data_IF_091199171636
#
_entry.id   IF_091199171636
#
_cell.length_a   1.000
_cell.length_b   1.000
_cell.length_c   1.000
_cell.angle_alpha   90.00
_cell.angle_beta   90.00
_cell.angle_gamma   90.00
#
_symmetry.space_group_name_H-M   'P 1'
#
loop_
_entity.id
_entity.type
_entity.pdbx_description
1 polymer ?
#
# COMPACT_ATOMS: atom_id res chain seq x y z
N UNK A 1 -16.97 13.61 36.22
CA UNK A 1 -16.34 12.71 35.01
C UNK A 1 -17.54 12.51 33.91
N UNK A 2 -16.50 12.84 32.64
CA UNK A 2 -17.42 13.04 31.76
C UNK A 2 -17.94 11.19 31.34
N UNK A 3 -19.04 10.95 31.00
CA UNK A 3 -19.26 9.63 30.51
C UNK A 3 -18.56 9.55 28.74
N UNK A 4 -17.84 8.49 28.71
CA UNK A 4 -16.65 8.28 27.58
C UNK A 4 -14.74 8.23 27.98
N UNK A 5 -14.62 9.09 29.47
CA UNK A 5 -13.22 9.57 29.38
C UNK A 5 -12.63 7.58 29.63
N UNK A 6 -11.97 7.33 28.88
CA UNK A 6 -11.13 5.54 29.42
C UNK A 6 -9.92 6.08 29.90
N UNK A 7 -10.14 6.89 31.80
CA UNK A 7 -9.45 6.64 32.54
C UNK A 7 -9.28 5.23 33.76
N UNK A 8 -8.31 4.82 33.10
CA UNK A 8 -7.90 3.69 34.05
C UNK A 8 -8.30 3.72 35.29
N UNK A 9 -8.18 4.53 36.46
CA UNK A 9 -8.51 4.78 37.92
C UNK A 9 -10.15 4.58 38.02
N UNK A 10 -11.10 4.90 36.85
CA UNK A 10 -12.40 4.89 36.55
C UNK A 10 -13.07 3.42 36.27
N UNK A 11 -11.97 3.01 35.54
CA UNK A 11 -12.74 1.87 35.00
C UNK A 11 -11.53 0.64 36.02
N UNK A 12 -11.02 0.50 36.46
CA UNK A 12 -10.52 -0.34 37.55
C UNK A 12 -11.89 -0.33 38.71
N UNK A 13 -12.73 0.90 39.10
CA UNK A 13 -14.03 0.77 39.98
C UNK A 13 -15.28 0.78 39.54
N UNK A 14 -15.15 0.37 38.21
CA UNK A 14 -16.33 -0.68 37.49
C UNK A 14 -16.88 -1.52 38.22
N UNK A 15 -18.19 -1.49 38.80
CA UNK A 15 -18.44 -2.86 39.36
C UNK A 15 -18.87 -3.97 38.68
N UNK A 16 -17.57 -5.27 38.73
CA UNK A 16 -17.97 -6.46 37.83
C UNK A 16 -18.93 -7.71 38.88
N UNK A 17 -20.23 -7.83 37.92
CA UNK A 17 -20.72 -8.79 39.07
C UNK A 17 -20.29 -10.13 38.55
N UNK A 18 -20.71 -10.89 39.54
CA UNK A 18 -20.18 -12.23 39.48
C UNK A 18 -20.37 -13.56 38.41
N UNK A 19 -19.94 -13.40 37.78
CA UNK A 19 -20.22 -14.36 36.43
C UNK A 19 -20.16 -15.58 36.46
N UNK A 20 -21.53 -16.61 36.37
CA UNK A 20 -21.29 -17.63 36.09
C UNK A 20 -20.77 -18.07 35.40
N UNK A 21 -19.99 -19.66 35.46
CA UNK A 21 -19.14 -20.37 34.21
C UNK A 21 -19.78 -20.47 32.95
N UNK A 22 -20.91 -21.03 32.91
CA UNK A 22 -21.68 -20.96 31.52
C UNK A 22 -21.88 -19.65 30.65
N UNK A 23 -22.22 -18.16 31.44
CA UNK A 23 -21.86 -17.12 30.78
C UNK A 23 -20.77 -16.66 30.52
N UNK A 24 -20.27 -17.10 31.14
CA UNK A 24 -18.38 -16.87 30.84
C UNK A 24 -17.88 -17.07 29.81
N UNK A 25 -18.15 -18.60 29.31
CA UNK A 25 -18.25 -18.93 28.48
C UNK A 25 -18.88 -18.77 27.34
N UNK A 26 -20.14 -18.42 27.24
CA UNK A 26 -20.64 -17.91 26.15
C UNK A 26 -20.22 -16.29 25.91
N UNK A 27 -19.88 -15.70 26.74
CA UNK A 27 -19.41 -14.26 26.64
C UNK A 27 -18.01 -14.58 25.65
N UNK A 28 -17.38 -15.79 25.93
CA UNK A 28 -16.03 -16.02 25.75
C UNK A 28 -15.98 -15.85 24.28
N UNK A 29 -16.89 -16.90 23.83
CA UNK A 29 -17.40 -17.22 22.90
C UNK A 29 -17.49 -16.48 21.40
N UNK A 30 -18.19 -15.46 22.36
CA UNK A 30 -19.25 -14.07 21.21
C UNK A 30 -18.08 -13.13 20.76
N UNK A 31 -17.00 -13.13 21.93
CA UNK A 31 -16.18 -11.64 21.63
C UNK A 31 -14.84 -12.38 20.67
N UNK A 32 -14.87 -13.72 20.92
CA UNK A 32 -13.90 -14.50 20.06
C UNK A 32 -14.40 -14.35 18.37
N UNK A 33 -15.75 -14.57 18.67
CA UNK A 33 -15.99 -14.89 17.15
C UNK A 33 -16.39 -12.87 16.40
N UNK A 34 -16.65 -12.36 17.10
CA UNK A 34 -16.55 -11.13 16.80
C UNK A 34 -15.60 -10.84 16.47
N UNK A 35 -14.07 -10.61 17.42
CA UNK A 35 -13.24 -10.64 16.86
C UNK A 35 -12.62 -11.18 15.63
N UNK A 36 -12.61 -12.50 15.49
CA UNK A 36 -12.17 -13.13 14.48
C UNK A 36 -12.64 -12.90 13.08
N UNK A 37 -14.48 -12.80 12.86
CA UNK A 37 -15.01 -12.13 11.94
C UNK A 37 -14.11 -10.31 11.70
N UNK A 38 -13.70 -9.62 12.71
CA UNK A 38 -13.16 -8.14 12.12
C UNK A 38 -12.02 -8.63 11.58
N UNK A 39 -11.12 -9.39 12.68
CA UNK A 39 -9.62 -9.64 11.77
C UNK A 39 -9.45 -10.21 10.34
N UNK A 40 -10.79 -11.01 10.05
CA UNK A 40 -10.53 -11.92 8.83
C UNK A 40 -10.84 -11.08 7.81
N UNK A 41 -11.73 -9.86 8.06
CA UNK A 41 -12.06 -8.58 7.13
C UNK A 41 -10.82 -7.45 6.80
N UNK A 42 -9.82 -7.32 7.69
CA UNK A 42 -8.63 -6.98 7.71
C UNK A 42 -7.27 -7.59 7.09
N UNK A 43 -7.43 -9.18 7.02
CA UNK A 43 -6.48 -9.58 5.66
C UNK A 43 -6.69 -9.52 3.88
N UNK A 44 -8.11 -8.51 3.98
CA UNK A 44 -8.25 -7.89 2.79
C UNK A 44 -7.45 -6.14 2.55
N UNK A 45 -6.81 -6.16 3.38
CA UNK A 45 -6.55 -4.83 3.17
C UNK A 45 -5.14 -4.15 3.69
N UNK A 46 -3.80 -4.19 2.66
CA UNK A 46 -2.83 -4.06 2.34
C UNK A 46 -1.85 -3.78 3.17
N UNK A 47 -2.58 -2.48 4.29
CA UNK A 47 -1.75 -1.71 5.32
C UNK A 47 -2.19 -2.29 6.79
N UNK A 48 -2.58 -3.56 6.74
CA UNK A 48 -3.11 -4.05 8.00
C UNK A 48 -1.59 -5.47 7.86
N UNK A 49 -1.69 -5.18 9.57
CA UNK A 49 -0.14 -6.79 9.60
C UNK A 49 -1.00 -8.11 9.56
N UNK A 50 -2.66 -8.41 9.34
CA UNK A 50 -2.22 -9.53 9.32
C UNK A 50 -3.00 -9.97 7.44
N UNK A 51 -2.63 -9.07 6.81
CA UNK A 51 -2.87 -8.79 5.59
C UNK A 51 -2.47 -10.31 4.33
N UNK A 52 -3.00 -10.46 3.76
CA UNK A 52 -2.69 -12.21 3.31
C UNK A 52 -3.03 -11.53 1.72
N UNK A 53 -4.32 -11.39 0.85
CA UNK A 53 -4.43 -10.98 -0.22
C UNK A 53 -5.43 -10.07 -0.61
N UNK A 54 -5.73 -9.33 -1.65
CA UNK A 54 -7.16 -8.20 -1.35
C UNK A 54 -8.69 -9.42 -1.93
N UNK A 55 -9.36 -8.77 -1.60
CA UNK A 55 -10.58 -9.59 -1.44
C UNK A 55 -11.28 -10.43 -3.06
N UNK A 56 -10.67 -9.54 -3.79
CA UNK A 56 -11.24 -9.54 -5.55
C UNK A 56 -9.98 -10.58 -5.71
N UNK A 57 -8.69 -10.85 -5.13
CA UNK A 57 -8.04 -12.17 -5.42
C UNK A 57 -8.47 -13.24 -4.37
N UNK A 58 -8.93 -13.40 -3.02
CA UNK A 58 -9.24 -14.67 -2.59
C UNK A 58 -10.70 -15.30 -3.66
N UNK A 59 -11.11 -14.29 -4.31
CA UNK A 59 -12.91 -14.84 -5.01
C UNK A 59 -12.18 -14.84 -6.69
N UNK A 60 -11.08 -14.74 -6.71
CA UNK A 60 -10.31 -14.97 -7.66
C UNK A 60 -11.07 -16.47 -8.80
N UNK A 61 -11.82 -17.16 -8.03
CA UNK A 61 -12.31 -18.40 -9.22
C UNK A 61 -13.79 -18.40 -9.46
N UNK A 62 -13.98 -16.95 -9.19
CA UNK A 62 -15.57 -16.59 -9.63
C UNK A 62 -14.62 -15.83 -10.84
N UNK A 63 -16.05 -15.94 -11.85
CA UNK A 63 -15.54 -15.60 -13.68
C UNK A 63 -15.43 -14.57 -13.76
N UNK A 64 -16.21 -13.28 -12.70
CA UNK A 64 -15.83 -11.80 -13.49
C UNK A 64 -15.63 -11.17 -11.98
N UNK A 65 -14.85 -9.46 -12.22
CA UNK A 65 -15.29 -8.77 -10.88
C UNK A 65 -16.42 -8.52 -10.27
N UNK A 66 -17.26 -8.73 -11.15
CA UNK A 66 -18.94 -8.29 -11.18
C UNK A 66 -19.62 -9.33 -9.68
N UNK A 67 -18.98 -10.49 -10.21
CA UNK A 67 -19.49 -11.86 -9.27
C UNK A 67 -18.90 -11.60 -7.98
N UNK A 68 -17.80 -11.44 -8.15
CA UNK A 68 -16.58 -10.82 -6.93
C UNK A 68 -17.75 -9.99 -5.83
N UNK A 69 -17.92 -8.53 -6.72
CA UNK A 69 -18.07 -7.41 -5.76
C UNK A 69 -19.46 -8.33 -4.99
N UNK A 70 -20.38 -8.96 -6.11
CA UNK A 70 -21.50 -9.03 -5.12
C UNK A 70 -21.56 -9.83 -4.25
N UNK A 71 -20.93 -10.91 -4.14
CA UNK A 71 -20.06 -12.16 -3.07
C UNK A 71 -19.68 -11.32 -2.22
N UNK A 72 -19.06 -10.21 -2.18
CA UNK A 72 -18.30 -9.54 -1.40
C UNK A 72 -19.44 -8.65 -0.29
N UNK A 73 -20.09 -7.81 -1.22
CA UNK A 73 -21.63 -7.18 -0.76
C UNK A 73 -22.34 -8.27 0.19
N UNK A 74 -22.37 -9.34 -0.02
CA UNK A 74 -23.55 -10.32 1.11
C UNK A 74 -22.94 -10.50 2.02
N UNK A 75 -21.32 -11.11 1.53
CA UNK A 75 -20.44 -11.75 3.27
C UNK A 75 -20.55 -9.81 4.21
N UNK A 76 -20.43 -8.99 3.27
CA UNK A 76 -20.14 -7.80 4.59
C UNK A 76 -21.74 -7.45 4.74
N UNK A 77 -23.07 -7.83 4.67
CA UNK A 77 -24.06 -7.19 4.55
C UNK A 77 -24.38 -8.67 6.02
N UNK A 78 -23.73 -10.09 5.81
CA UNK A 78 -23.91 -10.90 6.97
C UNK A 78 -22.75 -10.26 8.06
N UNK A 79 -21.72 -10.37 7.87
CA UNK A 79 -20.64 -9.77 8.48
C UNK A 79 -21.31 -8.93 9.89
N UNK A 80 -21.71 -7.69 9.20
CA UNK A 80 -22.41 -6.56 9.65
C UNK A 80 -23.87 -7.04 10.61
N UNK A 81 -24.23 -7.63 10.12
CA UNK A 81 -26.04 -8.32 11.39
C UNK A 81 -25.29 -9.08 11.80
N UNK A 82 -24.30 -9.89 11.23
CA UNK A 82 -23.54 -10.70 12.83
C UNK A 82 -23.18 -9.98 13.85
N UNK A 83 -22.21 -9.01 13.09
CA UNK A 83 -21.67 -8.41 14.56
C UNK A 83 -22.68 -7.32 15.80
N UNK A 84 -23.72 -7.25 15.04
CA UNK A 84 -25.11 -6.31 15.58
C UNK A 84 -25.42 -7.49 16.05
N UNK A 85 -25.58 -8.60 15.92
CA UNK A 85 -26.67 -9.98 16.91
C UNK A 85 -25.85 -10.18 17.92
N UNK A 86 -24.38 -10.34 17.83
CA UNK A 86 -23.25 -10.69 18.85
C UNK A 86 -23.01 -9.82 20.06
N UNK A 87 -23.26 -7.95 19.02
CA UNK A 87 -23.42 -7.24 20.23
C UNK A 87 -24.33 -6.66 21.07
N UNK A 88 -26.05 -7.54 20.50
CA UNK A 88 -27.02 -7.44 21.43
C UNK A 88 -26.94 -8.74 22.51
N UNK A 89 -26.58 -9.70 21.98
CA UNK A 89 -26.55 -11.10 22.63
C UNK A 89 -25.57 -10.78 24.12
N UNK A 90 -24.26 -9.89 23.90
CA UNK A 90 -23.31 -9.65 24.69
C UNK A 90 -24.37 -8.70 25.85
N UNK A 91 -25.02 -7.22 25.40
CA UNK A 91 -25.54 -6.34 25.73
C UNK A 91 -26.58 -6.96 26.66
N UNK A 92 -27.54 -8.24 26.20
CA UNK A 92 -28.75 -8.80 26.78
C UNK A 92 -28.25 -9.78 27.92
N UNK A 93 -26.83 -10.07 28.14
CA UNK A 93 -26.44 -11.00 29.29
C UNK A 93 -25.26 -10.19 30.03
N UNK A 94 -24.82 -8.48 29.85
CA UNK A 94 -24.67 -8.05 30.77
C UNK A 94 -26.19 -7.48 31.53
N UNK A 95 -27.18 -6.76 30.98
CA UNK A 95 -28.46 -6.28 31.65
C UNK A 95 -28.84 -7.13 32.76
N UNK A 96 -28.61 -9.09 32.41
CA UNK A 96 -29.22 -10.05 33.34
C UNK A 96 -28.06 -10.08 34.43
N UNK A 97 -26.79 -9.95 34.17
CA UNK A 97 -25.84 -9.71 35.02
C UNK A 97 -25.86 -8.81 36.21
N UNK A 98 -26.05 -7.44 35.42
CA UNK A 98 -26.26 -6.62 36.20
C UNK A 98 -27.67 -6.28 37.21
N UNK A 99 -28.33 -6.85 36.92
CA UNK A 99 -30.03 -7.02 37.22
C UNK A 99 -30.59 -5.54 36.94
N UNK A 100 -30.11 -4.78 35.29
CA UNK A 100 -30.93 -3.86 34.94
C UNK A 100 -32.13 -4.25 33.78
N UNK A 101 -33.28 -3.53 34.79
CA UNK A 101 -34.67 -4.08 34.74
C UNK A 101 -34.52 -3.72 32.86
N UNK A 102 -36.05 -3.80 32.20
CA UNK A 102 -36.26 -3.48 30.68
C UNK A 102 -36.52 -1.99 30.98
N UNK A 103 -37.03 -1.78 31.56
CA UNK A 103 -37.26 -0.04 31.85
C UNK A 103 -35.78 0.69 31.74
N UNK A 104 -35.32 0.41 32.74
CA UNK A 104 -33.83 1.12 32.89
C UNK A 104 -33.09 0.69 31.47
N UNK A 105 -33.05 -0.52 30.72
CA UNK A 105 -32.46 -0.60 29.52
C UNK A 105 -32.81 0.53 28.36
N UNK A 106 -34.38 0.62 28.11
CA UNK A 106 -34.29 1.69 27.45
C UNK A 106 -34.07 3.29 27.88
N UNK A 107 -34.01 3.61 29.33
CA UNK A 107 -33.44 4.45 29.51
C UNK A 107 -31.73 4.98 29.08
N UNK A 108 -30.98 3.75 28.93
CA UNK A 108 -29.26 3.58 28.74
C UNK A 108 -29.43 3.53 27.72
N UNK A 109 -30.34 2.92 26.62
CA UNK A 109 -30.35 2.97 25.53
C UNK A 109 -30.88 3.99 24.38
N UNK A 110 -31.26 5.05 25.00
CA UNK A 110 -31.25 6.49 24.48
C UNK A 110 -31.77 6.70 22.91
N UNK A 111 -31.29 7.71 22.30
CA UNK A 111 -31.44 7.90 21.03
C UNK A 111 -30.67 7.43 20.09
N UNK A 112 -30.86 6.97 19.28
CA UNK A 112 -29.52 6.55 18.50
C UNK A 112 -28.64 7.20 17.84
N UNK A 113 -28.61 8.31 17.69
CA UNK A 113 -27.82 9.37 17.65
C UNK A 113 -26.73 9.56 18.68
N UNK A 114 -27.04 8.89 20.26
CA UNK A 114 -26.52 9.07 21.06
C UNK A 114 -25.26 7.69 21.16
N UNK A 115 -25.53 6.96 20.67
CA UNK A 115 -24.76 5.10 21.26
C UNK A 115 -23.56 5.67 20.70
N UNK A 116 -22.27 5.45 21.04
CA UNK A 116 -20.76 5.35 20.83
C UNK A 116 -21.08 4.27 19.81
N UNK A 117 -20.08 4.65 18.75
CA UNK A 117 -20.15 3.47 17.14
C UNK A 117 -18.83 3.35 17.94
N UNK A 118 -18.87 1.73 18.10
CA UNK A 118 -17.94 0.71 18.44
C UNK A 118 -17.56 0.37 17.20
N UNK A 119 -17.18 1.24 16.47
CA UNK A 119 -15.38 1.67 15.38
C UNK A 119 -14.94 1.82 16.46
N UNK A 120 -13.93 0.56 16.86
CA UNK A 120 -12.75 1.04 17.56
C UNK A 120 -11.96 1.29 16.27
N UNK A 121 -12.05 2.94 15.89
CA UNK A 121 -10.90 4.08 15.56
C UNK A 121 -10.35 3.72 16.99
N UNK A 122 -8.86 3.25 17.20
CA UNK A 122 -8.06 3.73 18.49
C UNK A 122 -8.16 5.55 18.13
N UNK A 123 -8.80 5.57 19.14
CA UNK A 123 -8.52 7.35 19.35
C UNK A 123 -6.95 7.17 19.88
N UNK A 124 -6.23 8.30 19.70
CA UNK A 124 -5.15 8.70 20.77
C UNK A 124 -5.34 8.90 21.59
N UNK A 125 -5.13 8.02 22.83
CA UNK A 125 -4.61 7.99 24.14
C UNK A 125 -3.98 9.70 24.41
N UNK A 126 -4.93 10.42 24.96
CA UNK A 126 -4.80 11.37 25.55
C UNK A 126 -3.40 11.14 26.82
N UNK A 127 -2.41 11.57 26.39
CA UNK A 127 -1.45 11.79 27.12
C UNK A 127 -0.25 10.48 27.43
N UNK A 128 0.12 10.60 26.88
CA UNK A 128 1.36 9.70 26.46
C UNK A 128 2.04 11.35 25.16
N UNK A 129 3.07 11.94 26.26
CA UNK A 129 4.25 12.71 25.46
C UNK A 129 4.60 12.37 24.77
N UNK A 130 4.35 11.56 23.35
CA UNK A 130 5.48 11.90 21.94
C UNK A 130 5.72 13.26 21.61
N UNK A 131 6.44 14.47 22.69
CA UNK A 131 7.40 15.06 22.30
C UNK A 131 8.42 14.41 22.95
N UNK A 132 8.85 14.51 21.49
CA UNK A 132 10.56 14.01 21.48
C UNK A 132 10.59 14.24 19.48
N UNK A 133 10.36 15.18 19.20
CA UNK A 133 10.45 15.75 17.56
C UNK A 133 10.39 16.93 17.59
N UNK A 134 11.37 18.41 17.26
CA UNK A 134 11.08 19.17 17.55
C UNK A 134 10.26 19.94 16.94
N UNK A 135 9.29 20.67 17.67
CA UNK A 135 8.51 22.01 17.70
C UNK A 135 9.37 23.44 16.78
N UNK A 136 9.07 23.03 15.29
CA UNK A 136 9.59 23.81 14.51
C UNK A 136 9.15 23.37 12.95
N UNK A 137 8.02 23.00 12.71
CA UNK A 137 7.83 22.83 11.19
C UNK A 137 6.90 24.11 11.04
N UNK A 138 6.87 24.99 9.92
CA UNK A 138 6.64 26.28 9.86
C UNK A 138 5.16 25.87 9.21
N UNK A 139 3.98 26.43 9.71
CA UNK A 139 2.77 26.62 9.59
C UNK A 139 2.49 26.18 7.72
N UNK A 140 2.06 25.48 7.10
CA UNK A 140 1.58 24.85 5.90
C UNK A 140 0.45 25.47 5.94
N UNK A 141 -0.40 26.60 5.64
CA UNK A 141 -1.29 27.20 5.26
C UNK A 141 -1.31 26.32 3.84
N UNK A 142 -2.44 25.53 3.44
CA UNK A 142 -2.36 24.76 2.74
C UNK A 142 -3.60 23.98 2.54
N UNK A 143 -5.11 24.07 2.65
CA UNK A 143 -5.93 23.93 2.72
C UNK A 143 -5.88 22.55 2.18
N UNK A 144 -5.18 20.97 2.88
CA UNK A 144 -6.76 20.07 2.22
C UNK A 144 -7.75 19.75 3.49
N UNK A 145 -8.94 19.46 3.70
CA UNK A 145 -10.34 19.32 4.32
C UNK A 145 -9.50 18.11 4.96
N UNK A 146 -9.86 18.29 5.98
CA UNK A 146 -10.07 17.08 7.02
C UNK A 146 -10.95 15.68 6.64
N UNK A 147 -11.15 15.16 5.50
CA UNK A 147 -11.86 13.97 5.31
C UNK A 147 -11.56 13.15 6.03
N UNK A 148 -11.84 13.16 7.35
CA UNK A 148 -12.09 12.21 8.50
C UNK A 148 -13.35 11.13 7.84
N UNK A 149 -12.70 10.34 7.14
CA UNK A 149 -13.55 9.20 6.36
C UNK A 149 -14.41 8.82 7.38
N UNK A 150 -15.08 8.98 8.13
CA UNK A 150 -16.19 8.61 8.81
C UNK A 150 -16.29 6.83 8.24
N UNK A 151 -15.74 6.02 9.07
CA UNK A 151 -15.91 4.33 8.77
C UNK A 151 -17.12 4.19 9.11
N UNK A 152 -18.25 4.42 8.55
CA UNK A 152 -19.59 4.12 8.39
C UNK A 152 -19.38 2.89 7.08
N UNK A 153 -20.14 1.69 7.44
CA UNK A 153 -20.22 1.17 6.88
C UNK A 153 -20.85 1.04 5.88
N UNK A 154 -19.94 1.41 4.92
CA UNK A 154 -21.24 1.72 3.33
C UNK A 154 -20.11 0.28 2.67
N UNK A 155 -21.39 -0.56 1.49
CA UNK A 155 -21.37 -1.76 1.09
C UNK A 155 -19.66 -1.45 0.05
N UNK A 156 -19.34 -2.81 -0.26
CA UNK A 156 -17.61 -2.90 -0.85
C UNK A 156 -18.04 -2.09 -1.96
N UNK A 157 -16.95 -1.21 -1.82
CA UNK A 157 -16.99 -0.22 -2.91
C UNK A 157 -16.06 -0.46 -4.14
N UNK A 158 -16.52 -1.21 -5.50
CA UNK A 158 -16.04 -1.43 -6.30
C UNK A 158 -14.72 -0.97 -6.88
N UNK A 159 -14.77 0.56 -6.74
CA UNK A 159 -13.66 1.07 -7.33
C UNK A 159 -12.68 0.90 -6.43
N UNK A 160 -12.69 0.89 -5.10
CA UNK A 160 -11.75 1.01 -3.83
C UNK A 160 -11.05 -1.22 -4.42
N UNK A 161 -11.90 -1.64 -4.41
CA UNK A 161 -11.97 -3.11 -4.54
C UNK A 161 -10.89 -3.48 -5.90
N UNK A 162 -11.30 -2.13 -7.27
CA UNK A 162 -10.51 -2.60 -8.11
C UNK A 162 -8.55 -1.96 -7.76
N UNK A 163 -8.86 -1.22 -6.86
CA UNK A 163 -7.51 -0.41 -6.63
C UNK A 163 -6.86 -1.58 -5.96
N UNK A 164 -7.28 -2.24 -5.46
CA UNK A 164 -7.14 -3.10 -4.06
C UNK A 164 -6.52 -3.94 -4.66
N UNK A 165 -6.55 -4.60 -5.75
CA UNK A 165 -6.66 -5.46 -6.46
C UNK A 165 -5.08 -5.04 -7.55
N UNK A 166 -5.01 -3.88 -8.46
CA UNK A 166 -4.29 -3.44 -9.08
C UNK A 166 -2.54 -3.14 -8.02
N UNK A 167 -2.84 -2.79 -6.56
CA UNK A 167 -2.08 -2.28 -5.53
C UNK A 167 -1.16 -3.76 -5.28
N UNK A 168 -1.81 -4.99 -4.92
CA UNK A 168 -1.32 -5.88 -4.40
C UNK A 168 -0.35 -6.36 -5.71
N UNK A 169 -1.06 -5.97 -7.35
CA UNK A 169 -0.35 -6.80 -8.60
C UNK A 169 1.40 -6.11 -8.65
N UNK A 170 0.92 -4.40 -8.39
CA UNK A 170 2.09 -3.75 -8.32
C UNK A 170 3.21 -4.24 -6.88
N UNK A 171 2.47 -4.34 -5.84
CA UNK A 171 3.62 -5.12 -4.96
C UNK A 171 4.07 -6.44 -5.14
N UNK A 172 3.27 -7.60 -5.83
CA UNK A 172 3.79 -8.99 -6.33
C UNK A 172 5.24 -8.29 -7.65
N UNK A 173 4.91 -7.31 -8.28
CA UNK A 173 5.85 -7.20 -9.51
C UNK A 173 7.52 -6.39 -8.46
N UNK A 174 6.84 -5.68 -7.59
CA UNK A 174 8.21 -5.17 -6.55
C UNK A 174 8.85 -6.72 -5.49
N UNK A 175 7.76 -7.34 -5.42
CA UNK A 175 8.44 -8.30 -4.50
C UNK A 175 8.09 -8.29 -3.34
N UNK A 176 7.24 -7.50 -3.16
CA UNK A 176 6.71 -7.07 -2.05
C UNK A 176 5.39 -8.41 -1.14
N UNK A 177 4.62 -8.60 -2.32
CA UNK A 177 3.84 -9.78 -1.41
C UNK A 177 4.15 -11.09 -2.77
N UNK A 178 3.98 -12.34 -1.97
CA UNK A 178 4.67 -13.64 -2.25
C UNK A 178 3.17 -14.01 -3.42
N UNK A 179 3.14 -14.25 -4.89
CA UNK A 179 2.23 -14.37 -5.13
C UNK A 179 1.92 -15.88 -5.31
N UNK A 180 2.41 -16.82 -4.69
CA UNK A 180 2.80 -18.00 -4.55
C UNK A 180 1.33 -18.23 -3.61
N UNK A 181 0.83 -17.47 -2.60
CA UNK A 181 -0.40 -17.68 -1.57
C UNK A 181 -1.69 -17.29 -2.11
N UNK A 182 -1.77 -16.36 -3.14
CA UNK A 182 -3.04 -16.36 -3.83
C UNK A 182 -2.83 -18.00 -5.05
N UNK A 183 -1.89 -18.65 -5.20
CA UNK A 183 -2.43 -19.62 -6.14
C UNK A 183 -2.25 -20.84 -5.25
N UNK A 184 -1.73 -20.71 -4.11
CA UNK A 184 -1.84 -22.18 -3.07
C UNK A 184 -2.08 -21.64 -2.06
N UNK A 185 -3.84 -22.06 -1.06
CA UNK A 185 -4.09 -21.39 -0.28
C UNK A 185 -3.68 -22.23 1.18
N UNK A 186 -2.95 -23.35 0.58
CA UNK A 186 -2.00 -23.79 1.88
C UNK A 186 -0.63 -23.65 2.46
N UNK A 187 -0.33 -22.53 1.55
CA UNK A 187 0.78 -21.25 1.64
C UNK A 187 0.53 -20.42 3.03
N UNK A 188 -0.68 -19.87 2.75
CA UNK A 188 -0.94 -19.10 3.55
C UNK A 188 -0.97 -19.38 5.09
N UNK A 189 -0.30 -18.77 5.98
CA UNK A 189 0.15 -19.26 7.58
C UNK A 189 -1.25 -18.73 8.04
N UNK A 190 -1.38 -19.43 9.25
CA UNK A 190 -2.51 -19.19 10.19
C UNK A 190 -2.40 -18.06 11.15
N UNK A 191 -3.91 -17.52 11.16
CA UNK A 191 -3.70 -16.22 11.84
C UNK A 191 -2.91 -16.36 13.12
N UNK A 192 -2.05 -15.72 14.30
CA UNK A 192 -1.62 -16.11 15.63
C UNK A 192 -2.93 -15.45 16.86
N UNK A 193 -2.69 -16.36 17.92
CA UNK A 193 -3.72 -15.86 18.80
C UNK A 193 -3.66 -14.12 19.02
N UNK A 194 -4.88 -13.59 19.54
CA UNK A 194 -5.18 -12.47 19.53
C UNK A 194 -4.22 -11.55 20.33
N UNK A 195 -3.36 -12.33 21.43
CA UNK A 195 -2.89 -11.24 22.23
C UNK A 195 -1.53 -11.94 21.81
N UNK A 196 -1.26 -12.86 20.77
CA UNK A 196 0.12 -12.74 20.29
C UNK A 196 0.85 -11.80 19.34
N UNK A 197 2.23 -11.59 19.39
CA UNK A 197 2.66 -10.50 19.25
C UNK A 197 2.40 -9.79 17.54
N UNK A 198 2.59 -8.93 17.39
CA UNK A 198 1.67 -8.43 15.75
C UNK A 198 3.10 -8.78 14.70
N UNK A 199 2.57 -9.24 13.67
CA UNK A 199 3.71 -9.77 12.60
C UNK A 199 4.62 -8.69 12.37
N UNK A 200 5.88 -8.91 12.13
CA UNK A 200 6.87 -7.85 11.38
C UNK A 200 6.93 -7.76 10.03
N UNK A 201 6.17 -8.87 9.06
CA UNK A 201 5.68 -8.60 8.11
C UNK A 201 4.68 -9.23 7.65
N UNK A 202 3.54 -9.08 7.14
CA UNK A 202 2.27 -9.07 7.19
C UNK A 202 2.27 -10.54 6.59
N UNK A 203 2.07 -12.02 6.47
CA UNK A 203 1.39 -13.38 5.93
C UNK A 203 2.26 -13.10 4.31
N UNK A 204 1.28 -11.83 3.97
CA UNK A 204 1.49 -12.09 2.46
C UNK A 204 2.80 -11.76 1.74
N UNK A 205 3.44 -11.33 2.44
CA UNK A 205 4.73 -10.93 2.30
C UNK A 205 5.94 -11.71 1.69
N UNK A 206 6.57 -11.92 0.64
CA UNK A 206 7.53 -12.57 0.19
C UNK A 206 8.93 -12.35 1.09
N UNK A 207 8.82 -13.47 2.02
CA UNK A 207 10.01 -13.43 2.55
C UNK A 207 10.92 -14.15 2.54
N UNK A 208 12.44 -13.97 3.15
CA UNK A 208 13.77 -15.23 3.28
C UNK A 208 13.82 -15.98 4.17
N UNK A 209 14.65 -16.86 4.80
CA UNK A 209 14.38 -17.55 6.07
C UNK A 209 14.11 -17.01 7.09
N UNK A 210 14.78 -15.93 7.70
CA UNK A 210 15.10 -14.79 8.37
C UNK A 210 13.75 -14.41 8.78
N UNK A 211 12.33 -14.86 8.08
CA UNK A 211 11.25 -14.16 8.30
C UNK A 211 11.02 -12.90 7.69
N UNK A 212 12.04 -11.98 6.82
CA UNK A 212 11.91 -11.13 6.64
C UNK A 212 11.82 -10.89 5.64
N UNK A 213 11.40 -9.32 4.42
CA UNK A 213 11.56 -9.23 3.20
C UNK A 213 12.60 -10.00 2.67
N UNK A 214 12.22 -10.74 1.17
CA UNK A 214 13.22 -11.33 0.59
C UNK A 214 14.59 -10.60 -0.05
N UNK A 215 15.61 -11.40 -0.57
CA UNK A 215 16.42 -10.84 -1.26
C UNK A 215 16.58 -11.43 -2.77
N UNK A 216 17.00 -11.08 -3.56
CA UNK A 216 16.82 -11.70 -5.01
C UNK A 216 17.89 -13.32 -4.80
N UNK A 217 18.29 -13.51 -3.63
CA UNK A 217 18.70 -15.03 -3.93
C UNK A 217 18.78 -15.66 -2.69
N UNK A 218 17.51 -15.32 -2.06
CA UNK A 218 17.06 -15.89 -0.69
C UNK A 218 15.47 -15.54 -0.76
N UNK A 219 14.90 -16.16 -1.73
CA UNK A 219 13.56 -16.54 -1.58
C UNK A 219 12.92 -18.09 -0.71
N UNK A 220 12.21 -18.10 -0.04
CA UNK A 220 12.01 -19.31 0.84
C UNK A 220 11.18 -20.43 -0.26
N UNK A 221 11.26 -22.01 -0.07
CA UNK A 221 10.31 -22.86 -0.19
C UNK A 221 9.36 -22.64 -0.08
N UNK A 222 8.41 -23.56 -0.73
CA UNK A 222 6.82 -23.59 -0.28
C UNK A 222 6.76 -24.42 1.02
N UNK A 223 7.77 -25.65 1.49
CA UNK A 223 8.02 -26.47 2.10
C UNK A 223 8.25 -25.34 3.47
N UNK A 224 9.00 -24.69 3.17
CA UNK A 224 9.79 -23.29 4.22
C UNK A 224 7.95 -23.03 4.98
N UNK A 225 7.25 -22.54 3.72
CA UNK A 225 5.84 -21.30 4.15
C UNK A 225 5.05 -22.31 4.72
N UNK A 226 4.91 -23.66 4.12
CA UNK A 226 4.01 -24.80 5.07
C UNK A 226 4.51 -25.32 6.03
N UNK A 227 5.69 -24.93 6.53
CA UNK A 227 6.45 -25.77 7.91
C UNK A 227 6.18 -24.45 9.31
N UNK A 228 5.23 -23.41 8.74
CA UNK A 228 5.37 -22.49 9.59
C UNK A 228 3.89 -22.38 10.37
N UNK A 229 3.58 -22.84 11.58
CA UNK A 229 2.83 -22.78 12.37
C UNK A 229 1.67 -21.25 12.41
N UNK A 230 2.38 -20.40 12.27
CA UNK A 230 1.92 -18.57 11.89
C UNK A 230 2.59 -17.78 11.29
N UNK A 231 2.32 -16.62 11.36
CA UNK A 231 3.07 -15.33 10.49
C UNK A 231 4.16 -14.88 11.35
N UNK A 232 4.40 -15.42 12.66
CA UNK A 232 5.48 -14.99 13.42
C UNK A 232 6.44 -15.92 14.17
N UNK A 233 6.37 -17.21 14.02
CA UNK A 233 7.06 -18.30 14.13
C UNK A 233 7.89 -18.66 13.17
N UNK A 234 8.94 -18.78 13.19
CA UNK A 234 9.57 -19.55 11.76
C UNK A 234 10.18 -20.93 12.32
N UNK A 235 9.94 -22.09 10.77
CA UNK A 235 10.06 -23.64 11.13
C UNK A 235 11.52 -22.91 11.77
N UNK A 236 11.50 -23.99 12.65
CA UNK A 236 12.63 -24.71 13.82
C UNK A 236 13.83 -24.96 12.53
N UNK A 237 15.21 -24.46 13.14
CA UNK A 237 16.53 -24.89 12.01
C UNK A 237 16.62 -26.19 12.00
N UNK A 238 16.95 -26.70 10.66
CA UNK A 238 17.35 -27.75 10.27
C UNK A 238 16.00 -28.30 9.61
N UNK A 239 14.95 -28.29 10.13
CA UNK A 239 13.60 -29.13 9.57
C UNK A 239 13.47 -29.34 7.92
N UNK A 240 13.61 -28.18 7.34
CA UNK A 240 13.62 -27.85 5.80
C UNK A 240 15.10 -28.10 5.49
N UNK A 241 15.37 -29.39 4.78
CA UNK A 241 16.45 -29.88 4.20
C UNK A 241 16.50 -28.38 2.82
N UNK A 242 15.79 -27.97 1.77
CA UNK A 242 15.63 -27.14 0.95
C UNK A 242 14.98 -25.78 1.63
N UNK A 243 15.55 -24.80 2.61
CA UNK A 243 15.00 -23.71 3.00
C UNK A 243 14.42 -22.75 1.98
N UNK A 244 15.32 -22.17 1.00
CA UNK A 244 15.06 -21.52 -0.56
C UNK A 244 14.80 -22.49 -1.68
N UNK A 245 14.49 -21.32 -2.90
CA UNK A 245 14.11 -21.78 -3.81
C UNK A 245 15.57 -21.18 -4.74
N UNK A 246 15.96 -21.73 -5.84
CA UNK A 246 16.53 -21.00 -7.31
C UNK A 246 15.45 -19.71 -7.60
N UNK A 247 15.89 -18.44 -7.67
CA UNK A 247 15.26 -17.05 -7.85
C UNK A 247 14.38 -17.09 -9.15
N UNK A 248 15.49 -17.79 -10.42
CA UNK A 248 15.34 -18.70 -11.45
C UNK A 248 13.46 -19.01 -11.60
N UNK A 249 13.27 -19.92 -10.92
CA UNK A 249 12.09 -20.34 -10.44
C UNK A 249 10.73 -19.87 -9.90
N UNK A 250 10.91 -18.65 -9.36
CA UNK A 250 10.20 -17.83 -8.84
C UNK A 250 8.97 -17.38 -10.29
N UNK A 251 7.82 -17.53 -10.23
CA UNK A 251 7.13 -17.39 -11.18
C UNK A 251 6.81 -16.03 -11.68
N UNK A 252 7.66 -14.76 -11.02
CA UNK A 252 7.55 -13.66 -11.17
C UNK A 252 8.61 -12.65 -11.61
N UNK A 253 9.18 -12.28 -12.91
CA UNK A 253 10.20 -11.23 -12.72
C UNK A 253 10.00 -9.84 -11.98
N UNK A 254 10.88 -10.14 -10.38
CA UNK A 254 10.54 -9.32 -9.60
C UNK A 254 11.39 -7.72 -9.55
N UNK A 255 11.62 -6.81 -9.78
CA UNK A 255 11.98 -5.83 -9.53
C UNK A 255 12.73 -5.40 -8.75
N UNK A 256 14.27 -6.50 -8.63
CA UNK A 256 14.92 -6.17 -7.42
C UNK A 256 15.91 -5.23 -7.16
N UNK A 257 15.89 -4.08 -7.82
CA UNK A 257 16.77 -2.73 -7.92
C UNK A 257 15.79 -1.68 -7.26
N UNK A 258 14.19 -2.15 -7.19
CA UNK A 258 13.00 -1.46 -6.51
C UNK A 258 12.67 -0.55 -7.79
N UNK A 259 12.54 -0.71 -9.19
CA UNK A 259 12.22 0.63 -10.32
C UNK A 259 11.45 -0.82 -11.33
N UNK A 260 10.36 0.25 -11.71
CA UNK A 260 9.68 -0.11 -13.05
C UNK A 260 9.54 1.06 -13.60
N UNK A 261 9.38 1.11 -15.15
CA UNK A 261 9.18 2.08 -16.01
C UNK A 261 7.85 2.14 -16.50
N UNK A 262 7.35 3.08 -17.20
CA UNK A 262 6.57 3.06 -18.39
C UNK A 262 6.88 3.26 -19.49
N UNK A 263 7.60 1.61 -20.02
CA UNK A 263 8.68 1.76 -21.25
C UNK A 263 7.92 0.54 -22.24
N UNK A 264 6.80 0.74 -22.56
CA UNK A 264 6.63 -0.59 -23.30
C UNK A 264 7.13 -1.03 -24.49
N UNK A 265 7.30 -2.62 -24.19
CA UNK A 265 8.00 -3.71 -24.76
C UNK A 265 9.37 -3.78 -23.91
N UNK A 266 10.09 -3.29 -23.07
CA UNK A 266 10.82 -3.46 -22.06
C UNK A 266 10.15 -4.32 -21.09
N UNK A 267 11.92 -4.95 -20.83
CA UNK A 267 11.48 -5.88 -19.56
C UNK A 267 10.87 -5.29 -18.02
N UNK A 268 11.38 -3.71 -17.84
CA UNK A 268 10.78 -3.44 -16.84
C UNK A 268 9.78 -2.27 -17.12
N UNK A 269 8.92 -2.36 -17.63
CA UNK A 269 7.75 -1.86 -17.67
C UNK A 269 6.79 -2.48 -16.97
N UNK A 270 6.11 -1.10 -16.29
CA UNK A 270 5.20 -1.75 -14.90
C UNK A 270 4.05 -2.08 -15.70
N UNK A 271 3.38 -1.50 -16.63
CA UNK A 271 1.76 -2.31 -17.21
C UNK A 271 2.50 -3.75 -17.42
N UNK A 272 3.55 -3.74 -18.03
CA UNK A 272 3.51 -5.21 -18.43
C UNK A 272 3.82 -6.38 -17.07
N UNK A 273 4.68 -6.01 -16.24
CA UNK A 273 5.11 -6.51 -15.25
C UNK A 273 3.51 -6.45 -14.01
N UNK A 274 2.40 -5.71 -14.11
CA UNK A 274 1.38 -5.95 -13.52
C UNK A 274 0.61 -6.85 -14.49
N UNK A 275 0.42 -6.87 -15.72
CA UNK A 275 -0.07 -8.03 -16.64
C UNK A 275 0.68 -9.45 -16.62
N UNK A 276 1.57 -9.52 -16.35
CA UNK A 276 2.03 -10.94 -15.63
C UNK A 276 1.24 -11.25 -14.64
N UNK A 277 1.10 -10.51 -13.35
CA UNK A 277 0.51 -11.29 -12.42
C UNK A 277 -0.67 -11.23 -12.51
N UNK A 278 -1.52 -10.05 -13.26
CA UNK A 278 -2.99 -10.84 -13.57
C UNK A 278 -2.90 -12.13 -14.04
N UNK A 279 -2.39 -12.64 -15.21
CA UNK A 279 -2.09 -13.52 -15.94
C UNK A 279 -2.00 -14.51 -15.22
N UNK A 280 -0.59 -14.44 -14.20
CA UNK A 280 -1.27 -15.86 -13.21
C UNK A 280 -1.89 -15.90 -12.33
N UNK A 281 -2.53 -14.89 -12.15
CA UNK A 281 -3.83 -15.31 -10.90
C UNK A 281 -5.29 -15.59 -11.82
N UNK A 282 -5.43 -15.07 -12.40
CA UNK A 282 -6.21 -15.44 -13.58
C UNK A 282 -6.87 -16.04 -15.16
N UNK A 283 -4.95 -16.87 -15.94
CA UNK A 283 -4.81 -17.02 -16.94
C UNK A 283 -5.59 -16.57 -18.11
N UNK A 284 -6.54 -17.01 -18.61
CA UNK A 284 -7.16 -17.06 -20.11
C UNK A 284 -8.08 -15.83 -19.68
N UNK A 285 -8.55 -15.51 -18.38
CA UNK A 285 -9.48 -14.35 -18.02
C UNK A 285 -8.79 -12.82 -18.33
N UNK A 286 -7.30 -13.19 -17.25
CA UNK A 286 -6.62 -12.01 -17.35
C UNK A 286 -6.94 -10.45 -18.04
N UNK A 287 -7.08 -10.94 -18.98
CA UNK A 287 -7.47 -8.95 -20.24
C UNK A 287 -8.98 -9.03 -19.47
N UNK A 288 -10.01 -9.85 -19.75
CA UNK A 288 -11.14 -9.41 -19.62
C UNK A 288 -11.34 -8.74 -17.87
N UNK A 289 -10.44 -9.05 -17.05
CA UNK A 289 -10.39 -8.77 -15.48
C UNK A 289 -10.08 -7.33 -15.36
N UNK A 290 -8.83 -7.46 -16.38
CA UNK A 290 -8.01 -6.06 -16.78
C UNK A 290 -9.39 -4.57 -17.02
N UNK A 291 -9.69 -5.24 -18.09
CA UNK A 291 -10.21 -4.43 -18.77
C UNK A 291 -11.87 -4.18 -17.50
N UNK A 292 -12.60 -4.84 -16.82
CA UNK A 292 -13.68 -4.61 -15.23
C UNK A 292 -12.83 -3.73 -14.57
N UNK A 293 -11.34 -4.20 -14.02
CA UNK A 293 -10.76 -3.59 -13.39
C UNK A 293 -10.88 -1.84 -13.61
N UNK A 294 -10.17 -1.72 -15.05
CA UNK A 294 -10.08 -0.35 -15.80
C UNK A 294 -11.49 0.43 -16.02
N UNK A 295 -12.72 -0.84 -15.87
CA UNK A 295 -14.04 0.48 -16.31
C UNK A 295 -14.65 0.28 -14.49
N UNK A 296 -14.25 -0.47 -13.50
CA UNK A 296 -14.42 0.29 -12.17
C UNK A 296 -13.66 1.26 -11.54
N UNK A 297 -12.18 1.79 -11.93
CA UNK A 297 -11.75 2.88 -11.90
C UNK A 297 -12.29 3.58 -12.63
N UNK A 298 -12.86 3.46 -13.88
CA UNK A 298 -13.45 4.50 -14.52
C UNK A 298 -12.15 5.07 -15.46
N UNK A 299 -11.25 4.72 -15.84
CA UNK A 299 -9.92 4.81 -16.50
C UNK A 299 -10.09 4.10 -18.22
N UNK A 300 -9.57 4.61 -19.19
CA UNK A 300 -9.44 4.11 -20.47
C UNK A 300 -8.68 2.38 -20.77
N UNK A 301 -7.67 2.83 -19.52
CA UNK A 301 -6.59 1.49 -19.50
C UNK A 301 -5.82 1.65 -18.50
N UNK A 302 -4.93 0.32 -18.14
CA UNK A 302 -4.52 -0.03 -17.14
C UNK A 302 -3.16 1.28 -17.56
N UNK A 303 -2.54 1.41 -18.09
CA UNK A 303 -1.16 1.94 -18.39
C UNK A 303 -1.43 3.44 -18.33
N UNK A 304 -2.56 4.32 -18.80
CA UNK A 304 -2.98 5.26 -17.88
C UNK A 304 -3.48 5.35 -16.39
N UNK A 305 -3.93 4.51 -16.03
CA UNK A 305 -4.06 4.23 -14.45
C UNK A 305 -2.75 4.41 -13.64
N UNK A 306 -1.65 3.63 -14.38
CA UNK A 306 -0.53 3.62 -14.03
C UNK A 306 0.48 4.78 -13.44
N UNK A 307 0.13 5.49 -14.72
CA UNK A 307 1.11 6.44 -14.64
C UNK A 307 0.40 7.99 -14.92
N UNK A 308 -1.07 8.00 -14.09
CA UNK A 308 -1.94 9.45 -14.07
C UNK A 308 -1.63 9.60 -12.28
N UNK A 309 -1.04 10.67 -12.06
CA UNK A 309 -0.75 11.29 -10.96
C UNK A 309 -2.50 10.72 -10.05
N UNK A 310 -3.42 11.65 -10.53
CA UNK A 310 -4.56 11.60 -9.96
C UNK A 310 -5.36 10.34 -10.27
N UNK A 311 -4.50 8.92 -10.41
CA UNK A 311 -5.22 7.69 -10.43
C UNK A 311 -4.50 6.94 -9.45
N UNK A 312 -3.68 5.83 -9.53
CA UNK A 312 -2.95 4.98 -8.69
C UNK A 312 -2.19 5.53 -7.73
N UNK A 313 -1.87 7.04 -8.30
CA UNK A 313 -0.24 7.70 -7.37
C UNK A 313 -1.34 8.09 -6.15
N UNK A 314 -2.56 9.16 -6.21
CA UNK A 314 -3.21 9.94 -5.69
C UNK A 314 -4.01 8.54 -5.11
N UNK A 315 -4.48 7.92 -5.33
CA UNK A 315 -5.26 6.45 -4.44
C UNK A 315 -4.15 5.64 -3.35
N UNK A 316 -2.73 5.70 -4.15
CA UNK A 316 -1.54 5.08 -3.01
C UNK A 316 -2.04 5.92 -2.15
N UNK A 317 -1.80 7.17 -2.29
CA UNK A 317 -0.89 8.41 -1.20
C UNK A 317 -2.00 8.29 -0.51
N UNK A 318 -3.53 8.28 -0.43
CA UNK A 318 -4.88 8.18 0.52
C UNK A 318 -4.19 7.24 1.08
N UNK A 319 -4.52 5.76 0.78
CA UNK A 319 -4.22 4.23 1.40
C UNK A 319 -3.02 4.13 2.68
N UNK A 320 -1.46 5.05 1.80
CA UNK A 320 -0.81 5.17 2.71
C UNK A 320 -0.80 6.51 3.91
N UNK A 321 -2.08 7.09 3.80
CA UNK A 321 -2.05 8.29 5.22
C UNK A 321 -2.87 7.98 6.28
N UNK A 322 -2.42 8.52 6.95
CA UNK A 322 -3.43 8.06 8.51
C UNK A 322 -2.94 9.41 9.40
N UNK A 323 -3.90 10.14 9.82
CA UNK A 323 -3.99 11.52 10.73
C UNK A 323 -3.06 12.29 9.94
N UNK A 324 -2.15 13.28 9.94
CA UNK A 324 -1.28 13.78 9.49
C UNK A 324 -0.10 13.54 8.63
N UNK A 325 0.40 12.34 8.84
CA UNK A 325 1.30 11.29 8.28
C UNK A 325 0.94 10.61 7.08
N UNK A 326 1.73 11.20 6.16
CA UNK A 326 1.27 10.94 4.62
C UNK A 326 2.96 9.60 4.39
N UNK A 327 2.88 8.26 4.08
CA UNK A 327 3.96 7.56 3.63
C UNK A 327 3.66 6.50 2.49
N UNK A 328 3.58 7.19 1.31
CA UNK A 328 3.19 6.38 -0.04
C UNK A 328 4.33 5.92 -0.27
N UNK A 329 4.67 4.19 -0.58
CA UNK A 329 5.47 3.50 -0.16
C UNK A 329 6.21 3.18 -1.70
N UNK A 330 5.26 3.85 -2.92
CA UNK A 330 5.23 3.63 -4.09
C UNK A 330 5.57 5.10 -4.58
N UNK A 331 6.43 5.65 -5.53
CA UNK A 331 6.75 6.98 -5.25
C UNK A 331 6.70 6.89 -7.28
N UNK A 332 5.67 7.85 -7.68
CA UNK A 332 5.91 8.65 -8.92
C UNK A 332 6.63 9.08 -9.56
N UNK A 333 7.86 9.14 -10.29
CA UNK A 333 8.32 10.38 -10.55
C UNK A 333 8.65 9.98 -12.52
N UNK A 334 8.72 11.63 -12.64
CA UNK A 334 7.87 11.78 -13.88
C UNK A 334 9.07 13.26 -14.69
N UNK A 335 9.03 12.99 -15.94
CA UNK A 335 9.71 13.89 -16.65
C UNK A 335 8.36 15.01 -16.64
N UNK A 336 9.55 16.76 -16.20
CA UNK A 336 8.48 17.44 -16.66
C UNK A 336 7.22 17.90 -17.82
N UNK A 337 7.28 17.16 -18.97
CA UNK A 337 6.30 16.94 -19.82
C UNK A 337 5.54 15.35 -19.84
N UNK A 338 5.93 15.01 -18.99
CA UNK A 338 5.29 13.41 -18.07
C UNK A 338 5.74 12.48 -19.62
N UNK A 339 6.59 12.80 -20.51
CA UNK A 339 6.78 11.47 -21.18
C UNK A 339 7.50 10.11 -20.82
N UNK A 340 8.11 10.48 -19.79
CA UNK A 340 8.75 9.52 -19.10
C UNK A 340 8.33 9.01 -17.72
N UNK A 341 7.83 8.35 -17.50
CA UNK A 341 7.68 8.23 -15.87
C UNK A 341 8.35 6.35 -15.38
N UNK A 342 8.94 6.64 -13.71
CA UNK A 342 9.41 5.90 -13.66
C UNK A 342 8.81 5.54 -12.17
N UNK A 343 8.39 4.56 -11.59
CA UNK A 343 8.00 3.97 -10.36
C UNK A 343 9.24 3.38 -9.36
N UNK A 344 9.14 4.48 -7.92
CA UNK A 344 10.24 3.54 -7.12
C UNK A 344 9.87 2.92 -5.96
N UNK A 345 10.14 1.99 -5.28
CA UNK A 345 9.98 1.32 -4.03
C UNK A 345 10.75 1.53 -3.14
N UNK A 346 10.36 1.87 -2.13
CA UNK A 346 10.79 2.72 -0.63
C UNK A 346 11.35 1.91 0.05
N UNK A 347 11.04 0.79 0.34
CA UNK A 347 11.82 -0.47 0.86
C UNK A 347 12.59 -1.48 0.54
N UNK A 348 13.31 -0.26 -0.79
CA UNK A 348 14.43 -0.83 -1.72
C UNK A 348 15.52 0.44 -2.09
N UNK A 349 14.86 1.54 -1.43
CA UNK A 349 16.24 2.53 -1.67
C UNK A 349 17.46 2.13 -0.64
N UNK A 350 18.05 2.43 -1.64
CA UNK A 350 19.64 2.30 -1.61
C UNK A 350 20.32 3.23 -2.26
N UNK A 351 21.74 3.49 -1.69
CA UNK A 351 22.62 4.59 -2.10
C UNK A 351 22.76 5.04 -3.89
N UNK A 352 22.78 3.74 -4.58
CA UNK A 352 22.94 3.68 -6.12
C UNK A 352 21.65 4.37 -6.62
N UNK A 353 20.57 4.10 -6.29
CA UNK A 353 19.06 4.60 -6.68
C UNK A 353 18.88 5.65 -7.21
N UNK A 354 19.43 7.11 -7.25
CA UNK A 354 19.61 7.55 -8.02
C UNK A 354 20.52 7.43 -9.27
N UNK A 355 21.42 7.04 -8.95
CA UNK A 355 21.94 6.41 -10.29
C UNK A 355 21.20 5.18 -11.32
N UNK A 356 20.91 4.40 -10.69
CA UNK A 356 19.93 3.83 -11.31
C UNK A 356 18.87 4.62 -12.05
N UNK A 357 17.67 5.23 -11.21
CA UNK A 357 16.97 5.98 -12.27
C UNK A 357 17.55 6.32 -13.39
N UNK A 358 18.77 7.59 -13.09
CA UNK A 358 19.16 8.27 -14.39
C UNK A 358 19.71 7.25 -15.66
N UNK A 359 20.63 6.46 -15.45
CA UNK A 359 21.14 4.89 -16.01
C UNK A 359 19.73 5.11 -17.22
N UNK A 360 18.49 4.61 -16.47
CA UNK A 360 17.61 4.04 -17.03
C UNK A 360 17.13 5.03 -17.63
N UNK A 361 16.99 6.41 -17.84
CA UNK A 361 16.68 7.52 -18.36
C UNK A 361 17.27 8.00 -19.56
N UNK A 362 19.11 7.28 -19.42
CA UNK A 362 19.57 7.78 -20.57
C UNK A 362 19.90 6.68 -21.38
N UNK A 363 19.41 5.38 -20.73
CA UNK A 363 18.81 4.18 -22.13
C UNK A 363 17.82 4.38 -22.56
N UNK A 364 16.82 5.12 -22.13
CA UNK A 364 16.01 5.57 -23.21
C UNK A 364 16.13 6.77 -23.54
N UNK A 365 16.60 7.69 -23.35
CA UNK A 365 16.88 8.78 -24.56
C UNK A 365 17.65 8.25 -25.38
N UNK A 366 18.83 7.13 -25.38
CA UNK A 366 19.72 7.17 -26.63
C UNK A 366 18.85 6.11 -27.37
N UNK A 367 17.86 5.14 -27.22
CA UNK A 367 16.89 4.64 -27.91
C UNK A 367 15.71 5.86 -28.77
N UNK A 368 15.42 6.92 -28.23
CA UNK A 368 14.65 7.55 -28.32
C UNK A 368 15.21 8.88 -29.30
N UNK A 369 16.38 8.81 -29.21
CA UNK A 369 17.48 9.72 -30.12
C UNK A 369 17.55 9.17 -31.60
N UNK A 370 17.74 7.53 -31.58
CA UNK A 370 18.25 6.93 -32.58
C UNK A 370 16.61 7.17 -33.48
N UNK A 371 15.72 6.36 -32.78
CA UNK A 371 14.56 6.99 -33.44
C UNK A 371 14.14 7.67 -34.06
N UNK A 372 14.59 9.32 -33.28
CA UNK A 372 14.38 10.41 -34.01
C UNK A 372 14.92 10.80 -35.15
N UNK A 373 16.46 10.28 -35.50
CA UNK A 373 16.77 10.16 -36.40
C UNK A 373 17.02 9.53 -37.74
N UNK A 374 16.09 8.40 -37.39
CA UNK A 374 15.25 6.86 -38.25
C UNK A 374 14.27 7.97 -39.01
N UNK A 375 13.31 8.37 -38.14
CA UNK A 375 12.24 8.97 -38.62
C UNK A 375 12.19 10.39 -39.69
N UNK A 376 13.01 11.48 -38.95
CA UNK A 376 13.44 12.79 -39.78
C UNK A 376 14.55 12.05 -41.07
N UNK A 377 15.10 11.04 -40.97
CA UNK A 377 15.50 10.34 -42.27
C UNK A 377 14.84 10.17 -43.28
N UNK A 378 13.91 9.25 -42.97
CA UNK A 378 12.22 8.15 -44.08
C UNK A 378 11.34 9.77 -44.15
N UNK A 379 11.17 10.57 -43.13
CA UNK A 379 10.45 12.39 -43.48
C UNK A 379 11.13 12.68 -44.78
N UNK A 380 12.36 13.13 -45.08
CA UNK A 380 13.27 13.77 -46.23
C UNK A 380 12.87 12.48 -46.89
N UNK A 381 12.64 11.73 -46.95
CA UNK A 381 12.89 10.49 -47.94
C UNK A 381 11.16 9.91 -48.73
N UNK A 382 10.13 10.90 -48.02
CA UNK A 382 8.74 10.69 -48.73
C UNK A 382 8.23 12.45 -48.77
N UNK A 383 6.89 12.00 -49.95
CA UNK A 383 6.54 12.81 -49.80
C UNK A 383 4.53 12.79 -49.57
N UNK A 384 4.24 13.71 -49.88
CA UNK A 384 2.58 13.52 -49.65
C UNK A 384 1.81 13.08 -48.67
N UNK A 385 1.12 12.52 -47.81
CA UNK A 385 0.03 11.84 -47.13
C UNK A 385 0.96 11.73 -45.84
N UNK A 386 2.42 10.52 -46.02
CA UNK A 386 3.44 9.55 -45.83
C UNK A 386 4.08 10.32 -45.06
N UNK A 387 4.66 11.38 -45.72
CA UNK A 387 5.65 12.69 -45.19
C UNK A 387 5.06 13.19 -44.09
N UNK A 388 3.74 14.07 -44.14
CA UNK A 388 2.80 14.53 -43.34
C UNK A 388 2.60 13.53 -41.84
N UNK A 389 2.71 12.11 -42.06
CA UNK A 389 2.43 11.53 -40.72
C UNK A 389 4.02 11.09 -39.97
N UNK A 390 4.87 11.05 -40.59
CA UNK A 390 6.21 11.13 -40.67
C UNK A 390 7.09 12.24 -40.40
N UNK A 391 6.19 13.88 -40.31
CA UNK A 391 6.40 15.19 -39.49
C UNK A 391 5.90 14.70 -38.00
N UNK A 392 4.81 14.24 -37.48
CA UNK A 392 4.15 14.09 -36.80
C UNK A 392 4.99 13.48 -35.64
N UNK A 393 4.84 12.25 -36.05
CA UNK A 393 6.27 11.25 -35.27
C UNK A 393 7.44 11.92 -35.03
N UNK A 394 8.16 12.81 -35.92
CA UNK A 394 9.47 13.23 -35.47
C UNK A 394 9.31 14.23 -34.48
N UNK A 395 7.90 14.83 -34.28
CA UNK A 395 7.69 15.72 -33.45
C UNK A 395 7.33 15.40 -32.05
N UNK A 396 6.58 14.47 -32.03
CA UNK A 396 6.21 13.29 -30.80
C UNK A 396 8.00 12.85 -30.00
N UNK A 397 8.38 12.59 -31.11
CA UNK A 397 9.82 11.87 -30.96
C UNK A 397 10.88 12.61 -30.22
N UNK A 398 10.74 13.87 -31.19
CA UNK A 398 12.05 15.13 -30.04
C UNK A 398 11.50 15.99 -29.39
N UNK A 399 9.49 16.18 -29.05
CA UNK A 399 9.57 16.44 -27.50
C UNK A 399 9.96 15.01 -26.70
N UNK A 400 9.14 13.87 -26.70
CA UNK A 400 9.91 12.75 -26.00
C UNK A 400 12.30 13.13 -25.58
N UNK A 401 12.60 13.37 -26.33
CA UNK A 401 13.85 13.50 -26.39
C UNK A 401 14.12 14.91 -25.43
N UNK A 402 14.08 16.07 -25.72
CA UNK A 402 13.77 17.33 -25.03
C UNK A 402 13.41 16.70 -23.63
N UNK A 403 12.43 16.24 -23.57
CA UNK A 403 11.58 15.92 -21.82
C UNK A 403 12.53 15.23 -21.16
N UNK A 404 13.13 13.84 -21.42
CA UNK A 404 14.03 13.18 -21.29
C UNK A 404 15.50 14.00 -20.88
N UNK A 405 15.56 14.56 -21.70
CA UNK A 405 17.14 15.54 -21.38
C UNK A 405 16.98 16.60 -19.98
N UNK A 406 15.86 17.03 -20.25
CA UNK A 406 15.46 17.94 -18.90
C UNK A 406 14.87 17.21 -17.55
N UNK A 407 14.79 15.93 -17.50
CA UNK A 407 15.22 14.96 -16.66
C UNK A 407 16.00 14.21 -16.01
N UNK A 408 17.05 14.28 -17.27
CA UNK A 408 18.55 13.85 -16.68
C UNK A 408 19.11 14.57 -15.92
N UNK A 409 19.00 16.10 -16.95
CA UNK A 409 19.32 17.55 -16.08
C UNK A 409 19.51 17.72 -14.44
N UNK A 410 17.72 17.57 -14.32
CA UNK A 410 17.32 16.93 -12.86
C UNK A 410 17.69 16.33 -12.04
N UNK A 411 17.72 14.86 -12.31
CA UNK A 411 18.27 13.70 -11.87
C UNK A 411 19.98 13.84 -11.39
N UNK A 412 20.54 14.22 -12.81
CA UNK A 412 22.02 14.85 -12.29
C UNK A 412 22.00 15.82 -10.92
N UNK A 413 21.69 17.05 -10.84
CA UNK A 413 21.33 17.76 -9.67
C UNK A 413 21.16 17.37 -8.04
N UNK A 414 20.46 16.47 -8.47
CA UNK A 414 19.71 15.36 -7.09
C UNK A 414 20.74 14.85 -6.84
N UNK A 415 21.92 14.00 -7.66
CA UNK A 415 22.78 13.21 -7.49
C UNK A 415 23.95 13.87 -7.08
N UNK A 416 24.20 15.56 -7.73
CA UNK A 416 25.27 16.14 -7.36
C UNK A 416 24.81 16.90 -5.80
N UNK A 417 23.52 16.42 -4.84
CA UNK A 417 23.48 16.32 -3.63
C UNK A 417 24.04 15.08 -2.34
N UNK A 418 24.59 14.32 -3.29
CA UNK A 418 25.20 13.14 -2.81
C UNK A 418 24.79 12.79 -1.46
N UNK A 419 23.11 12.78 -1.58
CA UNK A 419 22.64 12.44 -0.39
C UNK A 419 22.41 10.61 -0.28
N UNK A 420 22.63 9.98 0.76
CA UNK A 420 22.49 8.45 1.21
C UNK A 420 21.04 8.81 1.94
N UNK A 421 19.79 7.43 1.24
CA UNK A 421 18.46 7.70 2.13
C UNK A 421 19.09 6.79 3.16
N UNK A 422 18.09 7.43 4.42
CA UNK A 422 17.70 6.79 5.57
C UNK A 422 16.53 6.54 5.75
N UNK A 423 16.27 5.03 5.72
CA UNK A 423 14.43 4.28 6.11
C UNK A 423 14.24 4.74 7.03
N UNK A 424 14.84 5.38 8.01
CA UNK A 424 14.78 5.79 9.58
C UNK A 424 14.23 7.07 9.58
N UNK A 425 14.41 7.85 9.11
CA UNK A 425 13.86 9.33 8.55
C UNK A 425 12.94 9.52 8.29
N UNK A 426 12.10 8.38 7.68
CA UNK A 426 10.77 7.87 6.92
C UNK A 426 10.30 8.98 5.48
N UNK A 427 9.24 8.30 5.04
CA UNK A 427 9.23 8.37 3.48
C UNK A 427 8.95 9.83 3.26
N UNK A 428 8.58 10.77 3.91
CA UNK A 428 8.50 12.70 3.56
C UNK A 428 10.01 12.82 3.17
N UNK A 429 10.77 12.41 4.24
CA UNK A 429 12.19 13.15 3.95
C UNK A 429 13.33 12.38 3.31
N UNK A 430 13.00 11.02 2.81
CA UNK A 430 13.56 10.49 1.79
C UNK A 430 13.45 10.74 0.50
N UNK A 431 11.79 11.21 0.44
CA UNK A 431 11.10 11.47 -1.17
C UNK A 431 11.41 13.30 -1.54
N UNK A 432 11.81 14.08 -0.49
CA UNK A 432 12.09 15.67 -0.50
C UNK A 432 13.02 16.11 -1.11
N UNK A 433 14.16 15.37 -1.71
CA UNK A 433 14.80 15.98 -2.53
C UNK A 433 15.16 15.88 -4.16
N UNK A 434 13.68 14.64 -4.23
CA UNK A 434 13.19 14.09 -5.47
C UNK A 434 11.71 15.28 -5.77
N UNK A 435 11.78 16.33 -5.26
CA UNK A 435 10.40 17.07 -5.11
C UNK A 435 10.29 18.11 -6.30
N UNK A 436 11.52 17.93 -7.42
CA UNK A 436 11.51 18.27 -8.80
C UNK A 436 11.07 17.33 -10.22
N UNK A 437 10.83 16.14 -9.53
CA UNK A 437 10.44 14.61 -10.46
C UNK A 437 8.99 14.20 -9.98
N UNK A 438 9.16 14.59 -8.52
CA UNK A 438 8.20 13.78 -8.21
C UNK A 438 6.43 14.60 -8.39
N UNK A 439 5.01 14.87 -9.06
CA UNK A 439 3.81 15.60 -8.89
C UNK A 439 3.33 15.71 -7.49
N UNK A 440 3.98 14.88 -6.53
CA UNK A 440 3.53 15.10 -4.65
C UNK A 440 3.48 16.17 -4.19
N UNK A 441 3.02 16.92 -3.97
CA UNK A 441 3.45 18.65 -3.09
C UNK A 441 4.12 18.61 -1.92
N UNK A 442 3.64 17.72 -1.34
CA UNK A 442 4.21 17.29 0.00
C UNK A 442 5.75 17.49 -0.19
N UNK A 443 6.44 16.55 -0.99
CA UNK A 443 8.03 16.47 -0.94
C UNK A 443 8.90 17.85 -1.30
N UNK A 444 7.93 18.95 -1.85
CA UNK A 444 8.20 20.41 -2.05
C UNK A 444 8.34 21.31 -1.02
N UNK A 445 7.21 21.06 0.00
CA UNK A 445 6.82 21.34 1.14
C UNK A 445 7.99 21.49 2.39
N UNK A 446 8.56 19.79 2.05
CA UNK A 446 9.40 19.00 3.00
C UNK A 446 10.62 19.52 2.55
N UNK A 447 11.22 19.22 1.17
CA UNK A 447 12.23 20.07 0.97
C UNK A 447 12.72 21.18 1.01
N UNK A 448 11.58 22.26 1.42
CA UNK A 448 11.84 23.88 1.35
C UNK A 448 12.30 23.74 2.98
N UNK A 449 11.72 23.09 3.93
CA UNK A 449 12.04 22.80 5.44
C UNK A 449 12.79 22.51 5.58
N UNK A 450 13.79 21.46 4.77
CA UNK A 450 14.75 20.87 5.33
C UNK A 450 15.83 22.18 4.31
N UNK A 451 15.91 22.79 3.53
CA UNK A 451 16.56 23.63 3.23
C UNK A 451 16.91 24.89 4.39
N UNK A 452 15.95 24.93 5.16
CA UNK A 452 15.25 25.95 5.87
C UNK A 452 16.40 25.36 7.32
N UNK A 453 17.09 24.59 7.19
CA UNK A 453 17.50 23.87 8.06
C UNK A 453 16.77 22.78 9.71
N UNK A 454 15.18 22.53 9.02
CA UNK A 454 14.54 21.83 9.69
C UNK A 454 14.95 20.23 9.91
N UNK A 455 14.11 19.27 10.69
CA UNK A 455 14.63 18.24 11.05
C UNK A 455 16.12 18.03 11.03
N UNK A 456 16.53 18.81 12.25
CA UNK A 456 17.90 18.52 12.61
C UNK A 456 18.62 17.15 13.01
N UNK A 457 17.59 16.70 13.69
CA UNK A 457 17.55 14.91 14.08
C UNK A 457 17.75 14.33 12.87
N UNK A 458 17.31 14.42 11.60
CA UNK A 458 17.24 13.32 10.46
C UNK A 458 18.86 13.49 10.25
N UNK A 459 18.72 11.78 9.43
CA UNK A 459 20.05 11.71 8.61
C UNK A 459 20.12 12.64 7.42
N UNK A 460 18.80 13.07 6.66
CA UNK A 460 19.13 13.55 5.95
C UNK A 460 19.53 15.18 5.66
N UNK A 461 18.44 15.61 6.97
CA UNK A 461 19.17 16.91 7.18
C UNK A 461 20.69 17.10 7.99
N UNK A 462 21.05 16.33 8.33
CA UNK A 462 22.79 16.38 9.03
C UNK A 462 23.67 16.49 7.90
N UNK A 463 23.21 15.50 6.46
CA UNK A 463 23.86 15.59 5.47
C UNK A 463 24.02 17.18 4.23
N UNK A 464 22.89 17.60 4.90
CA UNK A 464 22.51 19.02 3.92
C UNK A 464 23.64 19.73 4.89
N UNK A 465 23.63 19.94 5.75
CA UNK A 465 23.83 21.27 6.82
C UNK A 465 24.85 21.59 6.21
N UNK A 466 26.15 20.54 6.45
CA UNK A 466 27.84 21.30 6.25
C UNK A 466 27.97 21.57 4.94
N UNK A 467 27.13 21.53 3.83
CA UNK A 467 27.12 21.07 2.37
C UNK A 467 26.63 22.90 1.91
N UNK A 468 25.38 23.23 2.91
CA UNK A 468 24.92 24.98 2.47
C UNK A 468 25.92 25.63 2.99
N UNK A 469 26.87 25.51 4.10
CA UNK A 469 27.86 25.91 4.39
C UNK A 469 29.06 26.10 3.84
N UNK A 470 29.43 25.82 2.75
CA UNK A 470 30.57 25.81 1.89
C UNK A 470 30.29 26.70 0.91
#
# INVERSE_FOLDING_TARGET
MAFGSYEVGVIQRTPIPDIPAAEDETLAALAREAHDMKRERDRDEEITHPFTMPALVRLRHLPTLADAVQTLSHEDAMRVARLAAIQHEIDDTAFRLYDISNADRKTLEGDPASRPITTVEGEPLPGVDEDATPQDAPDAEGGAADEEDADAVQGADPAKLAADLISYCVGCAFGRWDVRLALASDLVPQLADPFAPLPVCAPATLVGPDGLPATRDAIVSPAWLQARPDAITLPPDGTIATPTIDPATYPLAIAWDGLLADDPGQPRDITAAVRAVLTLLYADRAAAIEAEACTLLGVSDLRTYLTSFGAFAETHIKRYSRSRRKAPIYWLLQSPRKHFTVWVYYHRLDRDLANKVLHLAQQRLTIAAYHLTQFQTDRDAQTGSNQRKLTKLVEQQSALVADLQEFITRMEAIIALDLTPDRNDGVALNVAPWHALTPWKEARTVWQALQAGKFTWSTISQQLHPRQTQ
#
